data_IF_261876117752
#
_entry.id   IF_261876117752
#
_cell.length_a   1.000
_cell.length_b   1.000
_cell.length_c   1.000
_cell.angle_alpha   90.00
_cell.angle_beta   90.00
_cell.angle_gamma   90.00
#
_symmetry.space_group_name_H-M   'P 1'
#
loop_
_entity.id
_entity.type
_entity.pdbx_description
1 polymer ?
#
# COMPACT_ATOMS: atom_id res chain seq x y z
N UNK A 1 9.66 -78.16 9.60
CA UNK A 1 9.12 -77.16 10.18
C UNK A 1 10.29 -75.53 9.23
N UNK A 2 11.43 -76.20 8.86
CA UNK A 2 12.72 -74.89 8.93
C UNK A 2 11.79 -74.38 6.93
N UNK A 3 11.33 -75.14 6.16
CA UNK A 3 10.97 -75.22 4.88
C UNK A 3 10.12 -74.12 4.92
N UNK A 4 8.97 -74.11 5.49
CA UNK A 4 7.62 -73.44 5.92
C UNK A 4 7.74 -71.85 6.29
N UNK A 5 8.97 -71.38 7.53
CA UNK A 5 9.17 -70.39 8.00
C UNK A 5 10.07 -69.82 6.17
N UNK A 6 11.38 -70.38 5.50
CA UNK A 6 11.38 -69.77 4.51
C UNK A 6 10.27 -69.43 3.28
N UNK A 7 9.09 -70.14 2.79
CA UNK A 7 8.18 -69.98 1.91
C UNK A 7 7.54 -68.80 2.75
N UNK A 8 7.09 -68.58 3.84
CA UNK A 8 6.59 -67.22 4.57
C UNK A 8 7.66 -65.91 4.87
N UNK A 9 8.72 -66.30 4.82
CA UNK A 9 9.70 -65.23 4.69
C UNK A 9 9.70 -64.69 3.04
N UNK A 10 9.76 -65.56 2.22
CA UNK A 10 10.07 -64.90 1.15
C UNK A 10 8.54 -64.35 0.78
N UNK A 11 7.16 -64.92 0.77
CA UNK A 11 6.08 -64.39 0.42
C UNK A 11 5.77 -62.89 1.41
N UNK A 12 6.27 -62.66 2.37
CA UNK A 12 6.19 -61.07 3.16
C UNK A 12 7.23 -60.28 2.28
N UNK A 13 8.27 -60.74 1.83
CA UNK A 13 9.56 -60.22 1.27
C UNK A 13 8.74 -59.54 -0.33
N UNK A 14 7.79 -60.41 -1.13
CA UNK A 14 7.31 -60.45 -2.45
C UNK A 14 6.08 -59.19 -1.95
N UNK A 15 5.37 -59.70 -0.86
CA UNK A 15 4.11 -58.54 -0.60
C UNK A 15 4.49 -57.04 0.04
N UNK A 16 5.85 -56.91 0.66
CA UNK A 16 6.39 -55.51 0.68
C UNK A 16 7.03 -55.24 -0.46
N UNK A 17 7.36 -55.55 -1.56
CA UNK A 17 8.30 -55.29 -2.86
C UNK A 17 6.85 -55.04 -3.49
N UNK A 18 5.94 -55.51 -3.25
CA UNK A 18 4.70 -54.62 -4.11
C UNK A 18 4.07 -53.92 -3.68
N UNK A 19 3.92 -53.76 -1.89
CA UNK A 19 3.39 -52.65 -1.58
C UNK A 19 4.24 -51.65 -1.75
N UNK A 20 5.98 -51.34 -2.18
CA UNK A 20 6.37 -50.21 -2.31
C UNK A 20 6.07 -49.83 -3.89
N UNK A 21 5.74 -50.99 -4.86
CA UNK A 21 5.56 -50.75 -6.54
C UNK A 21 4.26 -50.10 -6.73
N UNK A 22 3.53 -50.17 -5.65
CA UNK A 22 1.85 -49.42 -5.81
C UNK A 22 1.65 -48.02 -4.65
N UNK A 23 2.87 -47.36 -3.98
CA UNK A 23 2.70 -46.60 -3.15
C UNK A 23 2.42 -45.36 -4.20
N UNK A 24 1.05 -44.58 -4.26
CA UNK A 24 0.81 -43.52 -4.49
C UNK A 24 1.71 -42.26 -4.67
N UNK A 25 2.50 -42.39 -6.11
CA UNK A 25 3.25 -41.25 -5.73
C UNK A 25 2.67 -40.04 -5.83
N UNK A 26 2.77 -39.49 -4.14
CA UNK A 26 1.73 -38.03 -4.56
C UNK A 26 3.10 -37.26 -5.21
N UNK A 27 2.28 -36.83 -6.41
CA UNK A 27 2.83 -35.91 -7.46
C UNK A 27 2.43 -34.83 -6.56
N UNK A 28 3.24 -33.63 -5.71
CA UNK A 28 3.10 -32.49 -5.38
C UNK A 28 3.48 -31.82 -6.92
N UNK A 29 2.17 -31.40 -7.41
CA UNK A 29 1.96 -30.40 -8.75
C UNK A 29 3.38 -29.37 -7.66
N UNK A 30 3.95 -28.74 -8.00
CA UNK A 30 4.37 -27.41 -7.93
C UNK A 30 3.33 -26.85 -8.54
N UNK A 31 2.93 -25.85 -7.44
CA UNK A 31 1.62 -24.75 -7.62
C UNK A 31 2.71 -24.17 -8.82
N UNK A 32 1.40 -23.51 -9.57
CA UNK A 32 1.66 -22.85 -10.89
C UNK A 32 2.18 -21.48 -10.90
N UNK A 33 3.54 -20.99 -10.69
CA UNK A 33 4.16 -19.93 -10.33
C UNK A 33 4.05 -18.68 -11.21
N UNK A 34 2.99 -17.94 -10.07
CA UNK A 34 1.68 -17.03 -10.44
C UNK A 34 2.58 -15.59 -10.48
N UNK A 35 3.97 -15.67 -10.02
CA UNK A 35 5.04 -14.60 -10.84
C UNK A 35 5.41 -14.89 -12.24
N UNK A 36 5.68 -16.08 -12.72
CA UNK A 36 5.87 -16.13 -14.41
C UNK A 36 5.49 -14.97 -15.05
N UNK A 37 3.62 -15.02 -14.86
CA UNK A 37 3.07 -13.56 -15.83
C UNK A 37 3.30 -12.29 -15.23
N UNK A 38 4.23 -12.15 -14.50
CA UNK A 38 4.75 -10.85 -14.19
C UNK A 38 5.90 -10.53 -14.39
N UNK A 39 5.69 -8.90 -15.17
CA UNK A 39 7.54 -8.25 -14.86
C UNK A 39 7.51 -7.45 -13.53
N UNK A 40 8.41 -8.32 -12.82
CA UNK A 40 9.44 -7.38 -11.44
C UNK A 40 10.11 -6.30 -11.97
N UNK A 41 9.94 -4.94 -11.92
CA UNK A 41 10.97 -3.80 -11.73
C UNK A 41 11.04 -3.42 -10.46
N UNK A 42 12.03 -3.20 -10.07
CA UNK A 42 12.97 -2.74 -8.87
C UNK A 42 13.33 -1.33 -9.32
N UNK A 43 12.80 -0.17 -8.03
CA UNK A 43 13.02 1.72 -8.37
C UNK A 43 13.81 1.37 -7.01
N UNK A 44 14.85 2.74 -7.59
CA UNK A 44 15.79 2.78 -6.38
C UNK A 44 16.07 4.24 -6.51
N UNK A 45 17.11 4.98 -5.45
CA UNK A 45 17.53 6.24 -5.63
C UNK A 45 18.19 6.60 -6.96
N UNK A 46 18.56 5.69 -7.81
CA UNK A 46 19.01 5.89 -9.01
C UNK A 46 17.74 6.39 -10.02
N UNK A 47 16.83 5.87 -9.67
CA UNK A 47 15.04 6.15 -10.63
C UNK A 47 14.77 7.20 -10.16
N UNK A 48 15.33 8.18 -8.67
CA UNK A 48 14.79 9.20 -8.34
C UNK A 48 13.78 8.44 -7.15
N UNK A 49 13.57 7.77 -6.85
CA UNK A 49 13.12 7.95 -5.90
C UNK A 49 13.96 6.85 -4.41
N UNK A 50 14.18 8.20 -3.94
CA UNK A 50 14.90 8.35 -2.19
C UNK A 50 14.44 8.04 -1.15
N UNK A 51 13.07 7.02 -1.26
CA UNK A 51 12.19 6.69 -0.12
C UNK A 51 12.61 5.18 -0.13
N UNK A 52 13.16 4.17 0.96
CA UNK A 52 12.96 3.00 1.08
C UNK A 52 11.74 2.51 1.41
N UNK A 53 10.28 3.28 2.49
CA UNK A 53 8.97 2.78 2.64
C UNK A 53 8.20 3.51 2.03
N UNK A 54 7.01 2.65 1.19
CA UNK A 54 6.01 3.81 1.02
C UNK A 54 5.04 3.14 2.10
N UNK A 55 4.06 4.24 2.60
CA UNK A 55 2.66 4.72 3.54
C UNK A 55 1.48 4.32 2.63
N UNK A 56 1.83 4.76 1.47
CA UNK A 56 0.35 4.97 0.66
C UNK A 56 0.60 5.40 -0.72
N UNK A 57 -0.63 4.88 -1.59
CA UNK A 57 -0.24 4.65 -3.20
C UNK A 57 -1.79 5.05 -3.52
N UNK A 58 -1.94 5.59 -4.61
CA UNK A 58 -2.81 6.23 -4.96
C UNK A 58 -2.97 6.66 -6.66
N UNK A 59 -3.27 6.30 -7.54
CA UNK A 59 -3.92 6.55 -8.94
C UNK A 59 -5.14 8.19 -9.17
N UNK A 60 -3.93 8.83 -9.70
CA UNK A 60 -5.36 10.27 -9.65
C UNK A 60 -5.99 10.11 -10.76
N UNK A 61 -6.94 10.76 -11.27
CA UNK A 61 -7.41 10.66 -12.51
C UNK A 61 -6.85 11.53 -13.72
N UNK A 62 -5.64 11.75 -13.47
CA UNK A 62 -4.71 12.37 -14.86
C UNK A 62 -3.89 11.12 -14.89
N UNK A 63 -4.10 9.69 -14.52
CA UNK A 63 -2.87 8.76 -14.58
C UNK A 63 -1.80 8.32 -13.64
N UNK A 64 -1.63 9.63 -13.21
CA UNK A 64 -0.25 9.73 -12.15
C UNK A 64 -0.53 8.95 -11.35
N UNK A 65 0.17 8.18 -10.67
CA UNK A 65 1.38 7.37 -9.33
C UNK A 65 1.33 8.85 -8.49
N UNK A 66 0.81 8.80 -7.23
CA UNK A 66 1.36 9.13 -6.26
C UNK A 66 2.02 8.56 -4.92
N UNK A 67 2.80 8.31 -4.67
CA UNK A 67 3.37 8.06 -3.50
C UNK A 67 3.64 8.70 -2.32
N UNK A 68 3.06 8.45 -1.04
CA UNK A 68 3.09 8.80 0.26
C UNK A 68 4.23 8.01 1.29
N UNK A 69 5.06 8.90 1.74
CA UNK A 69 6.60 8.52 2.19
C UNK A 69 7.00 8.94 3.23
N UNK A 70 7.90 8.39 4.49
CA UNK A 70 8.41 8.68 5.09
C UNK A 70 8.96 10.11 5.14
N UNK A 71 9.90 9.77 4.17
CA UNK A 71 10.46 11.05 3.28
C UNK A 71 9.47 12.37 2.36
N UNK A 72 8.60 11.97 2.52
CA UNK A 72 7.55 12.83 1.37
C UNK A 72 6.43 12.35 0.34
N UNK A 73 6.36 12.90 -0.60
CA UNK A 73 5.51 13.39 -1.53
C UNK A 73 5.74 12.69 -2.51
N UNK A 74 5.81 11.59 -3.46
CA UNK A 74 6.31 11.72 -4.76
C UNK A 74 5.11 10.93 -5.61
N UNK A 75 5.28 11.40 -7.38
CA UNK A 75 4.80 11.21 -8.15
C UNK A 75 5.57 10.02 -9.39
N UNK A 76 5.32 9.23 -9.95
CA UNK A 76 5.54 8.50 -11.16
C UNK A 76 4.37 8.44 -12.33
N UNK A 77 5.23 8.89 -13.11
CA UNK A 77 4.04 8.93 -14.93
C UNK A 77 4.54 7.91 -15.87
N UNK A 78 5.05 7.02 -15.16
CA UNK A 78 5.26 5.69 -15.69
C UNK A 78 6.32 5.83 -15.98
N UNK A 79 7.21 6.51 -16.44
CA UNK A 79 8.99 6.82 -16.30
C UNK A 79 10.07 7.36 -15.48
N UNK A 80 9.18 7.94 -14.88
CA UNK A 80 10.18 8.78 -13.99
C UNK A 80 9.72 8.86 -12.54
N UNK A 81 10.26 9.22 -11.44
CA UNK A 81 9.81 9.62 -9.97
C UNK A 81 10.28 11.12 -9.71
N UNK A 82 9.53 11.82 -9.22
CA UNK A 82 9.54 13.21 -8.94
C UNK A 82 9.02 13.36 -7.45
N UNK A 83 9.69 14.22 -6.72
CA UNK A 83 9.51 14.70 -5.35
C UNK A 83 8.69 15.76 -5.46
N UNK A 84 7.41 15.86 -4.56
CA UNK A 84 7.11 17.01 -4.35
C UNK A 84 6.98 17.93 -3.00
N UNK A 85 7.39 19.07 -2.73
CA UNK A 85 7.13 20.05 -1.75
C UNK A 85 5.70 20.10 -1.38
N UNK A 86 5.79 19.84 0.32
CA UNK A 86 4.31 20.47 0.75
C UNK A 86 4.60 21.68 0.93
N UNK A 87 3.66 22.91 1.32
CA UNK A 87 3.55 23.90 1.67
C UNK A 87 4.81 24.87 0.48
N UNK A 88 4.63 26.05 1.18
CA UNK A 88 5.43 27.08 0.66
C UNK A 88 6.73 27.29 1.33
N UNK A 89 7.29 26.81 1.96
CA UNK A 89 8.40 26.45 2.88
C UNK A 89 9.74 25.54 2.46
N UNK A 90 10.32 25.91 1.08
CA UNK A 90 11.47 25.35 0.65
C UNK A 90 12.18 24.60 1.86
N UNK A 91 12.29 24.56 2.97
CA UNK A 91 13.13 23.70 4.24
C UNK A 91 13.06 22.98 4.62
N UNK A 92 11.07 22.92 4.91
CA UNK A 92 10.87 21.76 5.31
C UNK A 92 10.47 20.70 4.50
N UNK A 93 11.68 19.56 4.26
CA UNK A 93 11.49 19.12 2.86
C UNK A 93 11.11 17.10 3.39
N UNK A 94 10.53 17.03 4.57
CA UNK A 94 10.16 15.62 5.18
C UNK A 94 9.16 15.94 6.24
N UNK A 95 8.12 15.95 5.45
CA UNK A 95 6.46 15.90 5.49
C UNK A 95 6.16 13.89 5.47
N UNK A 96 6.27 13.26 6.51
CA UNK A 96 6.12 11.95 6.55
C UNK A 96 3.99 11.78 5.89
N UNK A 97 3.93 11.49 4.75
CA UNK A 97 2.89 11.24 4.15
C UNK A 97 1.91 9.64 4.67
N UNK A 98 0.96 9.80 5.79
CA UNK A 98 0.42 8.67 5.90
C UNK A 98 -0.91 8.11 4.83
N UNK A 99 -1.26 9.43 4.15
CA UNK A 99 -2.58 8.98 3.65
C UNK A 99 -2.75 9.92 2.13
N UNK A 100 -3.16 9.53 0.65
CA UNK A 100 -3.64 10.52 -0.14
C UNK A 100 -4.73 10.02 -0.64
N UNK A 101 -5.84 10.48 -1.28
CA UNK A 101 -6.79 10.47 -1.79
C UNK A 101 -7.00 11.44 -3.08
N UNK A 102 -7.29 10.49 -3.98
CA UNK A 102 -7.74 11.17 -4.95
C UNK A 102 -9.38 11.09 -5.56
N UNK A 103 -9.58 12.66 -5.34
CA UNK A 103 -11.61 12.68 -5.41
C UNK A 103 -12.23 12.01 -6.93
N UNK A 104 -13.53 11.91 -6.48
CA UNK A 104 -14.14 11.85 -7.84
C UNK A 104 -14.06 12.56 -8.75
N UNK A 105 -14.08 14.19 -7.99
CA UNK A 105 -13.88 15.34 -9.00
C UNK A 105 -12.35 15.62 -9.52
N UNK A 106 -11.61 14.78 -9.69
CA UNK A 106 -10.22 15.05 -9.98
C UNK A 106 -9.77 15.38 -8.94
N UNK A 107 -9.60 16.35 -7.64
CA UNK A 107 -9.35 16.86 -6.52
C UNK A 107 -8.15 15.92 -5.71
N UNK A 108 -6.74 16.38 -5.59
CA UNK A 108 -5.84 15.45 -4.59
C UNK A 108 -5.52 15.88 -3.30
N UNK A 109 -5.79 15.17 -2.60
CA UNK A 109 -5.46 16.04 -0.91
C UNK A 109 -4.54 14.46 -0.36
N UNK A 110 -3.58 15.41 0.42
CA UNK A 110 -2.53 14.69 1.17
C UNK A 110 -2.52 15.00 2.56
N UNK A 111 -2.75 13.64 3.78
CA UNK A 111 -2.63 13.77 4.85
C UNK A 111 -0.87 13.53 5.43
N UNK A 112 -0.96 14.28 6.44
CA UNK A 112 1.28 14.13 6.87
C UNK A 112 0.33 13.72 7.88
N UNK A 113 1.90 13.19 9.15
CA UNK A 113 1.57 12.90 9.89
C UNK A 113 2.26 14.27 10.96
N UNK A 114 2.63 15.12 10.87
CA UNK A 114 2.80 16.58 11.58
C UNK A 114 2.04 18.08 11.38
N UNK A 115 1.44 17.98 9.94
CA UNK A 115 1.29 19.29 9.25
C UNK A 115 0.00 18.91 8.54
N UNK A 116 -0.95 18.48 9.21
CA UNK A 116 -2.65 18.49 8.97
C UNK A 116 -2.43 18.08 7.41
N UNK A 117 -3.91 18.61 6.57
CA UNK A 117 -4.11 18.09 5.43
C UNK A 117 -3.59 19.36 4.26
N UNK A 118 -3.18 18.91 3.25
CA UNK A 118 -2.61 19.62 2.16
C UNK A 118 -3.92 19.53 0.61
N UNK A 119 -4.14 20.51 0.00
CA UNK A 119 -4.64 19.98 -1.53
C UNK A 119 -3.95 20.60 -2.45
N UNK A 120 -3.86 19.86 -3.56
CA UNK A 120 -3.33 20.28 -4.67
C UNK A 120 -4.01 21.16 -5.97
N UNK A 121 -3.19 21.82 -5.73
CA UNK A 121 -3.99 22.91 -7.19
C UNK A 121 -2.91 23.37 -7.59
N UNK A 122 -3.04 23.87 -9.18
CA UNK A 122 -2.44 24.50 -9.94
C UNK A 122 -0.87 24.04 -9.87
N UNK A 123 -0.48 22.71 -9.64
CA UNK A 123 1.39 22.44 -9.88
C UNK A 123 1.88 22.83 -8.03
N UNK A 124 1.04 22.63 -6.89
CA UNK A 124 1.29 23.16 -5.76
C UNK A 124 0.62 22.77 -4.59
N UNK A 125 0.81 22.42 -3.82
CA UNK A 125 0.16 22.29 -2.51
C UNK A 125 -0.16 23.07 -1.86
N UNK A 126 -1.43 23.39 -0.69
CA UNK A 126 -1.89 24.25 -0.37
C UNK A 126 -1.71 23.48 1.21
N UNK A 127 -1.45 24.06 2.37
CA UNK A 127 -2.20 23.65 3.73
C UNK A 127 -3.61 23.81 3.99
N UNK A 128 -4.62 23.02 4.03
CA UNK A 128 -5.65 23.34 4.53
C UNK A 128 -5.47 24.22 6.02
N UNK A 129 -6.51 25.07 6.18
CA UNK A 129 -6.20 25.72 7.51
C UNK A 129 -7.86 25.38 8.23
N UNK A 130 -7.71 24.93 9.30
CA UNK A 130 -9.00 24.93 9.81
C UNK A 130 -9.29 26.11 11.13
N UNK A 131 -10.79 26.65 10.76
CA UNK A 131 -10.61 27.74 11.06
C UNK A 131 -11.32 27.79 12.65
N UNK A 132 -11.62 26.31 13.43
CA UNK A 132 -11.62 26.12 14.42
C UNK A 132 -11.14 25.95 15.66
N UNK A 133 -9.52 26.50 15.41
CA UNK A 133 -8.66 26.18 16.34
C UNK A 133 -7.76 25.44 17.32
N UNK A 134 -8.67 24.62 16.52
CA UNK A 134 -8.24 22.94 16.58
C UNK A 134 -6.81 22.52 15.55
N UNK A 135 -5.92 22.76 16.24
CA UNK A 135 -4.80 22.05 15.60
C UNK A 135 -4.87 20.61 14.91
N UNK A 136 -5.16 20.00 13.76
CA UNK A 136 -5.20 18.95 13.41
C UNK A 136 -3.78 18.65 12.63
N UNK A 137 -2.90 17.74 13.23
CA UNK A 137 -1.63 17.77 12.96
C UNK A 137 -1.25 16.26 12.21
N UNK A 138 -1.82 15.17 12.27
CA UNK A 138 -1.66 14.14 12.08
C UNK A 138 -3.25 13.46 11.24
N UNK A 139 -2.69 13.34 10.22
CA UNK A 139 -3.76 12.75 9.17
C UNK A 139 -3.78 11.01 8.98
N UNK A 140 -4.73 10.30 9.64
CA UNK A 140 -4.37 9.06 9.63
C UNK A 140 -5.04 7.91 8.30
N UNK A 141 -6.05 8.24 7.89
CA UNK A 141 -6.82 8.15 6.52
C UNK A 141 -7.62 9.04 6.15
N UNK A 142 -8.04 9.42 4.76
CA UNK A 142 -9.32 10.09 3.96
C UNK A 142 -10.33 8.90 3.54
N UNK A 143 -11.47 9.69 3.41
CA UNK A 143 -12.27 8.72 2.22
C UNK A 143 -13.41 9.83 1.93
N UNK A 144 -13.28 9.75 0.47
CA UNK A 144 -14.72 10.82 -0.11
C UNK A 144 -15.85 9.74 0.06
N UNK A 145 -16.86 10.56 0.54
CA UNK A 145 -18.52 9.66 0.58
C UNK A 145 -19.02 10.29 -0.86
N UNK A 146 -20.01 9.60 -0.62
CA UNK A 146 -21.17 10.06 -2.12
C UNK A 146 -21.37 11.17 -2.32
N UNK A 147 -21.75 11.96 -1.12
CA UNK A 147 -22.02 13.54 -1.25
C UNK A 147 -20.80 14.32 -1.48
N UNK A 148 -19.43 13.88 -1.68
CA UNK A 148 -18.11 14.91 -1.75
C UNK A 148 -17.40 14.91 -0.43
N UNK A 149 -17.91 14.81 0.58
CA UNK A 149 -17.15 15.13 1.83
C UNK A 149 -16.19 14.26 1.82
N UNK A 150 -14.83 15.14 2.12
CA UNK A 150 -13.68 14.19 2.61
C UNK A 150 -13.58 13.93 4.14
N UNK A 151 -13.81 13.00 4.38
CA UNK A 151 -13.80 12.02 5.83
C UNK A 151 -12.18 12.46 6.33
N UNK A 152 -11.88 12.45 7.34
CA UNK A 152 -10.93 12.25 7.82
C UNK A 152 -10.87 11.51 9.33
N UNK A 153 -9.66 10.59 9.54
CA UNK A 153 -9.46 10.21 10.73
C UNK A 153 -8.13 10.49 11.03
N UNK A 154 -8.14 11.06 12.05
CA UNK A 154 -7.34 12.22 12.70
C UNK A 154 -6.34 11.82 14.42
N UNK A 155 -5.59 12.41 14.72
CA UNK A 155 -5.11 11.95 16.30
C UNK A 155 -6.28 12.88 16.92
N UNK A 156 -7.09 13.66 16.50
CA UNK A 156 -7.94 14.66 17.31
C UNK A 156 -9.17 14.74 17.40
N UNK A 157 -9.74 13.05 16.45
CA UNK A 157 -10.97 12.80 16.53
C UNK A 157 -11.30 12.59 15.04
N UNK A 158 -12.99 12.47 14.55
CA UNK A 158 -13.00 12.47 13.10
C UNK A 158 -13.71 13.73 12.74
N UNK A 159 -13.06 14.47 11.23
CA UNK A 159 -13.63 15.53 10.71
C UNK A 159 -14.41 15.09 9.60
N UNK A 160 -15.07 15.71 8.95
CA UNK A 160 -15.47 16.01 7.56
C UNK A 160 -14.53 17.13 7.24
N UNK A 161 -14.29 17.92 5.78
CA UNK A 161 -13.72 18.64 5.03
C UNK A 161 -15.10 18.77 4.12
N UNK A 162 -15.67 19.88 4.01
CA UNK A 162 -16.76 20.29 2.20
C UNK A 162 -16.41 21.59 2.55
N UNK A 163 -16.63 22.37 1.35
CA UNK A 163 -17.17 23.75 0.85
C UNK A 163 -15.56 24.63 1.81
N UNK A 164 -14.63 24.06 1.71
CA UNK A 164 -13.91 25.23 2.26
C UNK A 164 -13.37 24.69 3.58
N UNK A 165 -14.60 24.39 4.82
CA UNK A 165 -14.87 24.30 6.02
C UNK A 165 -14.28 22.42 6.71
N UNK A 166 -13.88 22.59 8.03
CA UNK A 166 -13.60 21.32 8.67
C UNK A 166 -14.25 21.24 9.53
N UNK A 167 -15.25 20.02 10.27
CA UNK A 167 -16.02 20.05 10.93
C UNK A 167 -16.31 18.86 11.58
N UNK A 168 -15.55 18.98 12.92
CA UNK A 168 -15.66 17.59 13.73
C UNK A 168 -17.05 16.75 13.73
N UNK A 169 -16.67 15.51 14.47
CA UNK A 169 -17.83 14.60 14.09
C UNK A 169 -17.57 14.15 15.30
N UNK A 170 -16.74 13.37 15.68
CA UNK A 170 -16.19 12.86 17.20
C UNK A 170 -14.92 13.08 17.44
N UNK A 171 -14.75 13.12 18.91
CA UNK A 171 -13.21 13.22 19.56
C UNK A 171 -13.49 11.78 20.52
#
# INVERSE_FOLDING_TARGET
>A
MKQLHSKIRMIILIAAAVMILFSPRLVVSAGEDFTSDYSQTEYTEEDGFESGEANCIVQSSSGYIWIGTDSGLYRYDGSEFRKFTLGEDEGSNAYSVNSILSTSSGELYVGTENYGLFVYDKGKFFRVTNPSDAEITTIHGMYEDEEGKIWLATSSGIYYYSDGEMTLVAD
#
